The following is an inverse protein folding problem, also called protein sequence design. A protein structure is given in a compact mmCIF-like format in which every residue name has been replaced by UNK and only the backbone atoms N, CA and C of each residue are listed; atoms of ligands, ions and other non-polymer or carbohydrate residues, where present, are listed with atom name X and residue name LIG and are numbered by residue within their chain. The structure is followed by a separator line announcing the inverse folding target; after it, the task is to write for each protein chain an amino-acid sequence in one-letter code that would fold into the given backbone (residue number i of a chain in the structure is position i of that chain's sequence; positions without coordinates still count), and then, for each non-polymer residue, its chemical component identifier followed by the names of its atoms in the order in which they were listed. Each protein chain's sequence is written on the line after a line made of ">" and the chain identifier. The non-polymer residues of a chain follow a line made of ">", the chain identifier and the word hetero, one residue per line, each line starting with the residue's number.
data_IF_981886246809
#
_entry.id   IF_981886246809
#
_cell.length_a   1.000
_cell.length_b   1.000
_cell.length_c   1.000
_cell.angle_alpha   90.00
_cell.angle_beta   90.00
_cell.angle_gamma   90.00
#
_symmetry.space_group_name_H-M   'P 1'
#
loop_
_entity.id
_entity.type
_entity.pdbx_description
1 polymer ?
#
# COMPACT_ATOMS: atom_id res chain seq x y z
N UNK A 1 66.09 2.21 30.28
CA UNK A 1 65.49 2.55 31.53
C UNK A 1 64.21 3.02 31.94
N UNK A 2 63.50 2.53 32.61
CA UNK A 2 62.29 2.83 33.13
C UNK A 2 61.54 4.24 33.46
N UNK A 3 60.62 4.80 32.73
CA UNK A 3 59.86 6.07 33.20
C UNK A 3 58.46 5.88 32.92
N UNK A 4 57.75 4.99 34.05
CA UNK A 4 56.58 5.57 35.05
C UNK A 4 55.59 6.17 34.63
N UNK A 5 54.74 5.68 33.77
CA UNK A 5 53.09 5.97 34.32
C UNK A 5 52.87 6.10 35.79
N UNK A 6 52.77 7.06 36.26
CA UNK A 6 52.17 7.44 37.79
C UNK A 6 51.35 9.13 37.53
N UNK A 7 50.53 9.73 37.41
CA UNK A 7 49.84 10.40 38.43
C UNK A 7 48.55 11.09 37.34
N UNK A 8 47.73 10.23 37.35
CA UNK A 8 46.11 11.09 37.12
C UNK A 8 44.83 10.09 38.44
N UNK A 9 45.70 9.50 39.24
CA UNK A 9 44.56 8.70 40.56
C UNK A 9 44.46 9.20 41.68
N UNK A 10 44.38 10.86 41.19
CA UNK A 10 44.51 11.86 43.37
C UNK A 10 43.36 12.25 43.13
N UNK A 11 42.30 11.85 42.72
CA UNK A 11 41.23 12.75 43.52
C UNK A 11 39.68 12.28 43.37
N UNK A 12 39.62 11.47 44.98
CA UNK A 12 38.39 10.57 45.04
C UNK A 12 37.17 11.27 44.73
N UNK A 13 36.65 12.52 44.80
CA UNK A 13 35.65 13.42 44.35
C UNK A 13 35.60 12.83 43.13
N UNK A 14 36.54 13.38 41.90
CA UNK A 14 36.11 13.30 40.42
C UNK A 14 35.75 12.20 40.04
N UNK A 15 36.35 10.74 40.87
CA UNK A 15 35.79 9.59 40.19
C UNK A 15 34.25 9.25 40.95
N UNK A 16 34.08 9.71 42.10
CA UNK A 16 32.66 10.18 42.77
C UNK A 16 31.40 10.87 41.34
N UNK A 17 32.07 11.80 41.71
CA UNK A 17 31.55 13.09 40.67
C UNK A 17 30.92 12.13 38.75
N UNK A 18 31.70 11.28 38.25
CA UNK A 18 31.62 10.55 37.18
C UNK A 18 30.68 8.85 37.61
N UNK A 19 31.03 8.43 38.23
CA UNK A 19 30.20 7.57 38.85
C UNK A 19 28.73 8.01 38.75
N UNK A 20 28.16 9.20 39.68
CA UNK A 20 27.16 9.50 39.69
C UNK A 20 26.53 10.26 38.46
N UNK A 21 27.18 10.74 37.61
CA UNK A 21 26.99 11.18 36.23
C UNK A 21 26.38 9.78 35.63
N UNK A 22 27.37 8.77 35.29
CA UNK A 22 26.92 7.39 34.47
C UNK A 22 25.87 7.00 35.51
N UNK A 23 25.89 7.13 36.36
CA UNK A 23 24.60 6.33 37.12
C UNK A 23 23.16 7.31 36.91
N UNK A 24 22.98 8.59 36.82
CA UNK A 24 22.22 9.52 36.65
C UNK A 24 22.21 9.31 34.94
N UNK A 25 22.90 9.32 34.09
CA UNK A 25 22.95 8.76 32.86
C UNK A 25 21.88 7.42 32.34
N UNK A 26 22.06 6.24 33.38
CA UNK A 26 21.49 5.05 33.26
C UNK A 26 20.39 5.25 34.10
N UNK A 27 19.96 5.99 34.70
CA UNK A 27 18.61 6.36 35.56
C UNK A 27 17.64 7.10 34.69
N UNK A 28 18.57 8.07 34.13
CA UNK A 28 17.51 8.87 32.65
C UNK A 28 17.20 7.98 31.82
N UNK A 29 18.33 6.92 31.22
CA UNK A 29 18.06 6.08 30.15
C UNK A 29 17.09 4.85 30.69
N UNK A 30 16.95 4.30 32.01
CA UNK A 30 15.77 3.12 32.44
C UNK A 30 14.80 4.19 32.98
N UNK A 31 14.53 5.61 33.38
CA UNK A 31 13.57 6.56 33.43
C UNK A 31 12.23 6.71 32.02
N UNK A 32 12.72 6.85 31.19
CA UNK A 32 12.72 7.16 29.51
C UNK A 32 11.88 6.12 28.68
N UNK A 33 11.99 4.25 29.51
CA UNK A 33 11.01 3.65 29.49
C UNK A 33 9.46 3.44 30.05
N UNK A 34 8.97 5.14 30.15
CA UNK A 34 7.62 5.07 30.19
C UNK A 34 7.34 4.50 29.00
N UNK A 35 6.93 3.07 29.39
CA UNK A 35 5.77 2.36 28.14
C UNK A 35 4.23 3.91 27.94
N UNK A 36 4.82 4.32 26.88
CA UNK A 36 3.93 5.10 26.16
C UNK A 36 2.96 3.89 24.97
N UNK A 37 1.46 3.48 25.57
CA UNK A 37 0.93 2.50 25.14
C UNK A 37 0.39 3.56 23.80
N UNK A 38 1.67 3.84 22.73
CA UNK A 38 1.40 4.24 21.30
C UNK A 38 0.68 2.88 20.36
N UNK A 39 0.68 1.61 21.14
CA UNK A 39 -0.33 0.78 20.26
C UNK A 39 -1.88 0.34 20.45
N UNK A 40 -1.97 1.03 21.15
CA UNK A 40 -3.97 1.65 20.78
C UNK A 40 -4.05 2.68 19.97
N UNK A 41 -3.68 3.54 19.57
CA UNK A 41 -4.43 4.65 18.68
C UNK A 41 -4.26 4.22 17.57
N UNK A 42 -3.67 3.37 17.19
CA UNK A 42 -3.30 2.64 15.58
C UNK A 42 -4.80 1.52 15.67
N UNK A 43 -5.19 0.78 16.89
CA UNK A 43 -6.79 -0.21 16.73
C UNK A 43 -7.37 0.28 16.72
N UNK A 44 -8.21 1.31 16.43
CA UNK A 44 -9.59 1.43 16.22
C UNK A 44 -10.37 0.88 15.25
N UNK A 45 -11.59 0.39 15.53
CA UNK A 45 -12.45 -0.01 14.48
C UNK A 45 -13.51 0.36 14.19
N UNK A 46 -14.04 0.60 13.19
CA UNK A 46 -15.08 0.92 12.70
C UNK A 46 -16.12 0.06 11.68
N UNK A 47 -17.27 -0.01 12.64
CA UNK A 47 -18.63 -0.64 11.88
C UNK A 47 -18.66 -0.05 10.26
N UNK A 48 -18.91 -0.89 9.27
CA UNK A 48 -19.08 -0.08 7.62
C UNK A 48 -20.36 -1.39 7.09
N UNK A 49 -21.49 -0.89 6.79
CA UNK A 49 -22.36 -1.58 6.37
C UNK A 49 -22.54 -1.46 4.54
N UNK A 50 -22.33 -2.08 3.38
CA UNK A 50 -22.76 -1.86 2.43
C UNK A 50 -24.13 -2.57 2.22
N UNK A 51 -25.20 -1.29 1.93
CA UNK A 51 -26.65 -1.49 1.54
C UNK A 51 -27.63 -2.32 0.58
N UNK A 52 -28.46 -3.03 0.18
CA UNK A 52 -28.85 -3.90 -1.11
C UNK A 52 -28.45 -3.15 -2.24
N UNK A 53 -28.64 -1.56 -2.33
CA UNK A 53 -28.62 -0.86 -3.60
C UNK A 53 -26.79 -0.70 -3.84
N UNK A 54 -26.27 -0.91 -3.19
CA UNK A 54 -24.65 -0.98 -2.75
C UNK A 54 -24.17 -2.36 -4.22
N UNK A 55 -25.07 -3.76 -3.85
CA UNK A 55 -24.75 -4.94 -4.23
C UNK A 55 -25.38 -4.89 -5.08
N UNK A 56 -26.92 -4.83 -5.53
CA UNK A 56 -27.79 -4.50 -6.55
C UNK A 56 -26.80 -3.84 -8.07
N UNK A 57 -26.07 -2.67 -8.00
CA UNK A 57 -25.13 -1.81 -8.53
C UNK A 57 -23.73 -2.46 -9.04
N UNK A 58 -23.27 -3.59 -8.25
CA UNK A 58 -22.01 -4.18 -8.27
C UNK A 58 -21.36 -3.13 -8.37
N UNK A 59 -21.10 -2.50 -7.09
CA UNK A 59 -20.51 -1.15 -6.59
C UNK A 59 -19.44 -2.06 -5.36
N UNK A 60 -19.67 -3.11 -4.85
CA UNK A 60 -19.28 -3.60 -3.66
C UNK A 60 -17.65 -3.43 -3.81
N UNK A 61 -16.66 -3.91 -4.56
CA UNK A 61 -15.10 -3.85 -4.87
C UNK A 61 -14.99 -2.20 -5.18
N UNK A 62 -15.72 -1.14 -5.52
CA UNK A 62 -15.49 -0.14 -5.84
C UNK A 62 -15.40 0.82 -4.54
N UNK A 63 -16.18 0.36 -3.25
CA UNK A 63 -15.98 1.04 -2.10
C UNK A 63 -15.24 0.51 -1.04
N UNK A 64 -14.55 -0.77 -1.34
CA UNK A 64 -13.92 -1.56 -0.66
C UNK A 64 -12.74 -1.09 -1.18
N UNK A 65 -12.16 -0.69 -2.51
CA UNK A 65 -11.07 -0.43 -2.81
C UNK A 65 -10.84 1.42 -2.33
N UNK A 66 -12.23 1.76 -1.85
CA UNK A 66 -12.11 3.38 -1.31
C UNK A 66 -11.15 3.26 0.26
N UNK A 67 -11.74 2.14 1.13
CA UNK A 67 -11.02 1.77 2.43
C UNK A 67 -10.04 1.45 2.37
N UNK A 68 -9.34 0.41 1.26
CA UNK A 68 -8.02 -0.21 1.34
C UNK A 68 -7.13 1.46 0.62
N UNK A 69 -6.97 1.53 -0.05
CA UNK A 69 -6.23 2.75 -0.32
C UNK A 69 -6.00 3.98 0.39
N UNK A 70 -6.96 3.92 1.12
CA UNK A 70 -6.92 5.84 2.57
C UNK A 70 -6.26 4.71 3.43
N UNK A 71 -6.08 3.59 3.78
CA UNK A 71 -4.55 2.52 4.11
C UNK A 71 -5.33 1.58 5.63
N UNK A 72 -6.91 1.41 5.74
CA UNK A 72 -7.28 1.18 6.35
C UNK A 72 -7.23 -0.79 6.12
N UNK A 73 -7.33 -1.29 7.10
CA UNK A 73 -7.60 -2.75 7.26
C UNK A 73 -8.69 -3.20 7.46
N UNK A 74 -9.04 -4.48 6.67
CA UNK A 74 -10.12 -5.13 6.51
C UNK A 74 -10.18 -6.25 7.28
N UNK A 75 -10.54 -6.09 8.49
CA UNK A 75 -10.49 -7.34 9.61
C UNK A 75 -11.52 -8.24 10.05
N UNK A 76 -12.69 -7.67 9.40
CA UNK A 76 -14.40 -8.82 9.33
C UNK A 76 -14.97 -8.32 8.16
N UNK A 77 -15.69 -9.36 7.52
CA UNK A 77 -16.93 -8.80 6.27
C UNK A 77 -17.11 -9.93 5.83
N UNK A 78 -18.48 -9.85 5.85
CA UNK A 78 -19.77 -10.50 5.44
C UNK A 78 -20.69 -10.53 4.22
N UNK A 79 -21.35 -11.72 3.56
CA UNK A 79 -22.25 -11.50 2.93
C UNK A 79 -23.45 -12.14 3.15
N UNK A 80 -24.10 -11.56 3.77
CA UNK A 80 -25.26 -12.06 4.04
C UNK A 80 -26.72 -11.41 3.90
N UNK A 81 -27.93 -11.95 3.91
CA UNK A 81 -29.36 -11.75 4.12
C UNK A 81 -29.68 -11.53 5.50
N UNK A 82 -29.58 -10.10 5.49
CA UNK A 82 -30.77 -9.50 7.23
C UNK A 82 -31.41 -10.44 7.27
N UNK A 83 -31.51 -10.86 8.70
CA UNK A 83 -32.92 -10.57 9.29
C UNK A 83 -33.52 -9.91 9.67
N UNK A 84 -35.05 -9.31 9.71
CA UNK A 84 -35.82 -8.14 10.28
C UNK A 84 -35.38 -8.09 11.20
N UNK A 85 -35.42 -8.82 12.14
CA UNK A 85 -35.15 -8.76 13.81
C UNK A 85 -33.50 -8.12 13.86
N UNK A 86 -32.84 -8.59 13.25
CA UNK A 86 -31.30 -8.38 13.20
C UNK A 86 -31.47 -6.72 12.78
N UNK A 87 -32.27 -6.14 11.85
CA UNK A 87 -31.95 -4.99 11.50
C UNK A 87 -32.96 -3.85 12.34
N UNK A 88 -34.01 -4.54 13.14
CA UNK A 88 -34.82 -3.63 13.76
C UNK A 88 -33.85 -3.83 15.05
N UNK A 89 -33.20 -4.43 15.61
CA UNK A 89 -32.26 -4.22 16.77
C UNK A 89 -30.79 -2.96 16.10
N UNK A 90 -30.44 -3.28 14.99
CA UNK A 90 -29.07 -2.22 14.76
C UNK A 90 -29.80 -1.09 14.57
N UNK A 91 -31.46 -0.95 14.52
CA UNK A 91 -31.56 0.67 14.33
C UNK A 91 -32.40 0.82 14.85
N UNK A 92 -32.76 0.34 16.85
CA UNK A 92 -33.35 0.23 17.16
C UNK A 92 -33.76 1.67 17.90
N UNK A 93 -32.91 2.49 17.48
CA UNK A 93 -32.47 3.74 18.23
C UNK A 93 -33.29 4.89 17.42
N UNK A 94 -33.75 4.43 15.99
CA UNK A 94 -35.13 4.97 15.12
C UNK A 94 -36.20 4.46 15.22
N UNK A 95 -36.37 3.89 16.15
CA UNK A 95 -37.52 2.83 16.35
C UNK A 95 -38.92 3.85 16.35
N UNK A 96 -38.90 4.87 17.28
CA UNK A 96 -39.62 5.86 17.49
C UNK A 96 -39.73 6.68 15.96
N UNK A 97 -39.10 6.89 15.18
CA UNK A 97 -39.20 7.07 13.82
C UNK A 97 -40.10 7.03 12.87
N UNK A 98 -41.41 7.99 12.32
CA UNK A 98 -41.96 7.39 11.34
C UNK A 98 -41.67 6.66 10.03
N UNK A 99 -40.23 6.98 9.72
CA UNK A 99 -39.50 6.15 8.55
C UNK A 99 -39.20 4.54 9.26
N UNK A 100 -38.41 4.30 10.07
CA UNK A 100 -38.10 3.03 10.26
C UNK A 100 -39.01 2.06 10.21
N UNK A 101 -39.90 1.84 9.88
CA UNK A 101 -40.73 0.50 8.87
C UNK A 101 -40.11 0.46 7.53
N UNK A 102 -40.48 1.69 7.02
CA UNK A 102 -39.49 1.70 5.87
C UNK A 102 -38.08 1.27 5.37
N UNK A 103 -37.35 1.70 6.54
CA UNK A 103 -35.90 1.72 6.57
C UNK A 103 -35.62 -0.18 6.85
N UNK A 104 -36.23 -0.53 7.56
CA UNK A 104 -36.02 -1.79 8.13
C UNK A 104 -36.57 -2.91 6.55
N UNK A 105 -38.01 -2.45 5.84
CA UNK A 105 -38.16 -3.01 4.71
C UNK A 105 -37.29 -2.58 3.62
N UNK A 106 -36.42 -1.43 3.45
CA UNK A 106 -35.48 -1.35 2.32
C UNK A 106 -34.30 -2.04 2.77
N UNK A 107 -34.33 -2.10 4.07
CA UNK A 107 -32.43 -3.03 4.50
C UNK A 107 -32.44 -4.80 4.01
N UNK A 108 -34.11 -5.05 4.19
CA UNK A 108 -34.73 -6.58 3.60
C UNK A 108 -34.76 -6.51 2.63
N UNK A 109 -34.76 -6.06 1.09
CA UNK A 109 -34.95 -6.23 0.09
C UNK A 109 -33.87 -6.51 -0.28
N UNK A 110 -32.76 -7.02 -0.22
CA UNK A 110 -31.36 -7.74 -0.78
C UNK A 110 -30.47 -8.12 0.31
N UNK A 111 -29.30 -8.79 -0.02
CA UNK A 111 -28.24 -8.82 0.98
C UNK A 111 -27.60 -7.37 0.98
N UNK A 112 -26.64 -7.47 2.45
CA UNK A 112 -25.76 -6.57 2.29
C UNK A 112 -24.36 -7.07 3.21
N UNK A 113 -23.09 -6.13 3.03
CA UNK A 113 -21.74 -6.34 2.91
C UNK A 113 -21.65 -5.66 4.74
N UNK A 114 -22.00 -6.26 5.67
CA UNK A 114 -21.14 -5.80 6.90
C UNK A 114 -19.97 -5.83 6.52
N UNK A 115 -19.10 -4.56 7.36
CA UNK A 115 -17.25 -4.75 7.18
C UNK A 115 -17.10 -4.55 8.21
N UNK A 116 -16.26 -4.92 8.93
CA UNK A 116 -15.17 -4.11 9.83
C UNK A 116 -13.73 -3.28 9.81
N UNK A 117 -13.55 -2.57 9.83
CA UNK A 117 -12.15 -1.96 9.40
C UNK A 117 -11.68 -1.33 10.55
N UNK A 118 -10.16 -1.32 10.89
CA UNK A 118 -9.13 -1.09 11.75
C UNK A 118 -8.52 0.14 11.22
N UNK A 119 -7.58 1.04 12.15
CA UNK A 119 -7.06 2.03 11.69
C UNK A 119 -7.23 3.05 12.42
N UNK A 120 -6.14 4.38 12.46
CA UNK A 120 -6.11 5.42 13.46
C UNK A 120 -7.28 6.13 12.69
N UNK A 121 -8.06 6.67 14.38
CA UNK A 121 -9.77 7.44 13.96
C UNK A 121 -10.65 6.49 13.05
N UNK A 122 -10.58 5.07 12.77
CA UNK A 122 -11.30 4.76 11.91
C UNK A 122 -12.49 5.30 12.02
N UNK A 123 -13.77 5.26 13.25
CA UNK A 123 -14.97 5.95 12.83
C UNK A 123 -14.83 7.47 12.31
N UNK A 124 -13.98 8.36 12.94
CA UNK A 124 -14.06 9.87 12.48
C UNK A 124 -13.99 9.65 10.48
N UNK A 125 -12.62 9.41 10.22
CA UNK A 125 -12.11 9.09 8.93
C UNK A 125 -13.00 8.42 8.30
N UNK A 126 -13.79 7.36 8.41
CA UNK A 126 -14.62 6.28 7.89
C UNK A 126 -16.03 7.33 7.96
N UNK A 127 -16.78 8.24 9.14
CA UNK A 127 -17.75 9.12 8.90
C UNK A 127 -16.93 10.43 7.73
N UNK A 128 -15.98 10.60 7.17
CA UNK A 128 -15.63 11.80 6.03
C UNK A 128 -15.79 10.86 5.12
N UNK A 129 -15.41 9.57 4.67
CA UNK A 129 -15.10 8.99 3.19
C UNK A 129 -16.51 8.95 2.94
N UNK A 130 -17.62 8.30 3.88
CA UNK A 130 -18.82 8.19 3.80
C UNK A 130 -19.44 9.73 3.37
N UNK A 131 -19.28 10.63 3.62
CA UNK A 131 -19.94 11.94 3.33
C UNK A 131 -21.26 12.04 4.26
N UNK A 132 -22.47 13.20 4.41
CA UNK A 132 -23.21 13.48 4.40
C UNK A 132 -24.19 12.32 4.57
N UNK A 133 -25.63 12.38 5.10
CA UNK A 133 -26.68 11.65 5.03
C UNK A 133 -27.13 12.05 3.72
N UNK A 134 -27.19 12.86 3.82
CA UNK A 134 -27.78 13.82 2.17
C UNK A 134 -26.62 13.92 1.33
N UNK A 135 -26.54 13.02 0.28
CA UNK A 135 -26.21 13.32 -0.99
C UNK A 135 -25.70 14.75 -1.55
N UNK A 136 -26.84 15.85 -1.05
CA UNK A 136 -26.93 16.63 -1.61
C UNK A 136 -26.02 17.88 -0.94
N UNK A 137 -25.33 17.38 0.46
CA UNK A 137 -24.40 17.80 1.37
C UNK A 137 -23.65 17.35 1.56
N UNK A 138 -22.73 16.09 0.49
CA UNK A 138 -21.28 15.64 0.72
C UNK A 138 -20.91 16.08 -0.17
N UNK A 139 -19.34 16.09 0.25
CA UNK A 139 -18.05 16.43 -0.73
C UNK A 139 -17.84 15.71 -1.72
N UNK A 140 -17.64 16.44 -3.22
CA UNK A 140 -17.11 15.53 -3.63
C UNK A 140 -16.26 14.33 -3.28
N UNK A 141 -15.92 13.31 -4.15
CA UNK A 141 -15.15 12.27 -3.59
C UNK A 141 -15.47 11.54 -2.49
N UNK A 142 -16.40 11.98 -1.65
CA UNK A 142 -17.17 11.14 -0.59
C UNK A 142 -17.94 9.73 -1.30
N UNK A 143 -17.84 8.90 -0.41
CA UNK A 143 -19.16 7.93 -1.50
C UNK A 143 -20.18 8.10 -1.64
N UNK A 144 -21.23 9.21 -0.67
CA UNK A 144 -22.17 9.09 -0.94
C UNK A 144 -22.80 10.67 -1.42
N UNK A 145 -21.43 11.36 -1.70
CA UNK A 145 -21.35 12.17 -2.71
C UNK A 145 -21.05 11.82 -4.21
N UNK A 146 -20.40 10.88 -4.82
CA UNK A 146 -19.98 10.28 -5.60
C UNK A 146 -21.21 9.23 -6.09
N UNK A 147 -21.76 8.46 -5.01
CA UNK A 147 -22.73 7.43 -5.65
C UNK A 147 -23.90 7.37 -5.19
N UNK A 148 -24.70 8.45 -4.30
CA UNK A 148 -25.84 8.53 -3.92
C UNK A 148 -26.25 9.79 -4.85
N UNK A 149 -27.87 9.80 -4.97
CA UNK A 149 -28.51 10.89 -5.41
C UNK A 149 -29.95 11.45 -4.42
N UNK A 150 -30.76 10.12 -3.68
CA UNK A 150 -31.19 10.52 -2.87
C UNK A 150 -30.76 10.24 -1.16
N UNK A 151 -31.46 10.92 -0.09
CA UNK A 151 -31.17 10.92 1.00
C UNK A 151 -31.90 9.00 1.49
N UNK A 152 -32.96 9.03 1.25
CA UNK A 152 -33.72 7.20 1.41
C UNK A 152 -32.65 6.35 1.17
N UNK A 153 -32.28 6.68 -0.19
CA UNK A 153 -32.00 5.28 -1.18
C UNK A 153 -29.94 5.33 -1.18
N UNK A 154 -29.33 5.99 0.18
CA UNK A 154 -27.94 5.87 0.10
C UNK A 154 -27.41 4.54 0.27
N UNK A 155 -26.02 4.09 0.00
CA UNK A 155 -25.80 2.76 -0.33
C UNK A 155 -24.72 2.33 0.80
N UNK A 156 -24.71 2.84 1.60
CA UNK A 156 -23.71 3.33 2.97
C UNK A 156 -24.02 3.32 4.72
N UNK A 157 -23.85 2.55 5.68
CA UNK A 157 -24.24 2.77 6.78
C UNK A 157 -22.85 3.08 7.34
N UNK A 158 -21.68 3.65 8.11
CA UNK A 158 -21.30 3.69 9.31
C UNK A 158 -21.54 4.76 10.53
N UNK A 159 -20.78 3.45 11.28
CA UNK A 159 -21.18 4.34 12.76
C UNK A 159 -20.21 5.56 13.28
N UNK A 160 -21.09 6.12 13.78
CA UNK A 160 -21.00 7.72 14.44
C UNK A 160 -19.81 7.69 15.50
N UNK A 161 -19.48 7.13 16.06
CA UNK A 161 -18.99 6.84 17.79
C UNK A 161 -18.37 5.57 17.99
N UNK A 162 -17.51 5.65 18.62
CA UNK A 162 -16.73 4.78 18.84
C UNK A 162 -17.60 3.35 19.78
N UNK A 163 -17.98 4.08 20.51
CA UNK A 163 -18.99 3.37 21.19
C UNK A 163 -20.42 2.51 20.77
N UNK A 164 -20.86 3.13 19.41
CA UNK A 164 -21.49 2.58 18.32
C UNK A 164 -20.67 1.58 17.70
N UNK A 165 -19.72 1.81 17.20
CA UNK A 165 -19.03 1.40 16.15
C UNK A 165 -18.88 -0.47 16.99
N UNK A 166 -18.43 0.01 18.64
CA UNK A 166 -17.86 -1.49 18.89
C UNK A 166 -19.34 -2.25 19.31
N UNK A 167 -20.50 -1.63 19.94
CA UNK A 167 -21.98 -2.30 19.78
C UNK A 167 -22.28 -2.91 18.48
N UNK A 168 -22.28 -2.15 17.19
CA UNK A 168 -22.84 -2.92 15.86
C UNK A 168 -21.73 -3.86 15.65
N UNK A 169 -20.57 -3.62 16.03
CA UNK A 169 -19.36 -4.99 15.63
C UNK A 169 -20.18 -6.12 16.51
N UNK A 170 -19.81 -5.92 17.44
CA UNK A 170 -20.42 -7.10 18.65
C UNK A 170 -21.92 -7.81 17.57
N UNK A 171 -22.84 -7.15 17.60
CA UNK A 171 -23.97 -6.98 16.48
C UNK A 171 -23.83 -8.13 15.68
N UNK A 172 -23.16 -8.05 14.94
CA UNK A 172 -22.84 -8.04 13.59
C UNK A 172 -21.73 -8.90 13.59
N UNK A 173 -20.89 -9.14 14.19
CA UNK A 173 -19.58 -10.06 14.10
C UNK A 173 -19.40 -11.00 15.57
N UNK A 174 -19.19 -12.46 15.92
CA UNK A 174 -18.71 -12.95 16.87
C UNK A 174 -17.04 -12.47 16.63
N UNK A 175 -16.54 -12.41 18.25
CA UNK A 175 -15.35 -12.54 18.01
C UNK A 175 -14.63 -13.37 17.22
N UNK A 176 -14.50 -14.39 17.53
CA UNK A 176 -13.91 -15.43 16.26
C UNK A 176 -14.09 -14.95 14.57
N UNK A 177 -14.91 -14.46 14.60
CA UNK A 177 -15.01 -13.69 12.94
C UNK A 177 -14.21 -12.54 12.90
N UNK A 178 -13.54 -12.00 13.89
CA UNK A 178 -12.53 -10.56 13.59
C UNK A 178 -11.09 -11.64 13.47
N UNK A 179 -10.63 -11.30 12.36
CA UNK A 179 -8.96 -11.80 12.40
C UNK A 179 -7.90 -10.83 12.10
N UNK A 180 -6.95 -11.17 12.88
CA UNK A 180 -5.41 -10.45 13.00
C UNK A 180 -4.76 -11.35 12.11
N UNK A 181 -4.43 -10.19 11.36
CA UNK A 181 -3.32 -10.51 10.80
C UNK A 181 -1.99 -9.62 10.35
N UNK A 182 -1.13 -9.05 9.73
CA UNK A 182 -0.30 -9.06 8.81
C UNK A 182 0.17 -9.09 7.72
N UNK A 183 0.47 -7.66 6.48
CA UNK A 183 0.32 -8.12 5.60
C UNK A 183 1.81 -8.98 5.06
N UNK A 184 1.43 -9.73 3.73
CA UNK A 184 2.72 -10.74 3.65
C UNK A 184 3.61 -9.82 3.20
N UNK A 185 4.83 -9.96 4.24
CA UNK A 185 6.36 -9.50 4.12
C UNK A 185 7.10 -10.51 3.87
N UNK A 186 7.45 -10.78 2.98
CA UNK A 186 8.57 -11.90 2.88
C UNK A 186 9.84 -11.33 2.00
N UNK A 187 10.92 -12.05 2.76
CA UNK A 187 12.17 -12.12 1.90
C UNK A 187 11.99 -12.35 0.41
N UNK A 188 11.75 -11.21 -0.47
CA UNK A 188 11.02 -12.18 -2.05
C UNK A 188 12.45 -11.86 -3.15
N UNK A 189 12.37 -12.58 -4.19
CA UNK A 189 12.82 -12.34 -5.11
C UNK A 189 13.19 -10.77 -5.50
N UNK A 190 14.41 -10.34 -6.36
CA UNK A 190 14.46 -9.17 -7.16
C UNK A 190 14.26 -9.37 -8.23
N UNK A 191 13.87 -8.62 -8.81
CA UNK A 191 13.72 -8.20 -10.69
C UNK A 191 14.51 -6.60 -11.40
N UNK A 192 15.08 -6.38 -11.98
CA UNK A 192 15.54 -5.30 -13.41
C UNK A 192 14.54 -5.28 -13.93
N UNK A 193 14.00 -3.99 -14.15
CA UNK A 193 12.92 -3.98 -15.06
C UNK A 193 13.66 -1.91 -15.45
N UNK A 194 13.27 -1.66 -16.53
CA UNK A 194 13.71 -0.26 -17.50
C UNK A 194 12.65 -0.15 -18.31
N UNK A 195 12.06 1.37 -17.44
CA UNK A 195 11.72 2.16 -18.78
C UNK A 195 12.84 2.97 -19.65
N UNK A 196 12.46 2.50 -20.97
CA UNK A 196 13.57 2.96 -22.36
C UNK A 196 13.01 4.82 -22.67
N UNK A 197 13.89 4.75 -23.13
CA UNK A 197 14.12 6.54 -23.44
C UNK A 197 12.63 7.00 -24.36
N UNK A 198 11.99 5.68 -25.25
CA UNK A 198 10.71 5.94 -25.98
C UNK A 198 9.86 6.06 -24.53
N UNK A 199 9.37 4.82 -23.81
CA UNK A 199 8.87 5.10 -22.74
C UNK A 199 8.27 6.17 -21.71
N UNK A 200 9.85 7.19 -21.71
CA UNK A 200 10.03 7.84 -20.84
C UNK A 200 9.22 9.42 -21.69
N UNK A 201 9.70 9.60 -23.26
CA UNK A 201 8.97 10.52 -24.01
C UNK A 201 7.67 10.33 -24.47
N UNK A 202 7.18 9.16 -24.25
CA UNK A 202 5.39 8.97 -24.11
C UNK A 202 4.47 9.40 -23.09
N UNK A 203 5.63 9.54 -21.97
CA UNK A 203 5.03 10.14 -20.69
C UNK A 203 4.49 8.36 -20.12
N UNK A 204 4.85 6.96 -20.02
CA UNK A 204 4.02 6.49 -19.81
C UNK A 204 4.87 5.55 -18.81
N UNK A 205 5.72 6.29 -18.20
CA UNK A 205 6.41 5.93 -16.72
C UNK A 205 5.34 5.55 -15.53
N UNK A 206 4.22 6.29 -15.42
CA UNK A 206 3.34 6.09 -13.98
C UNK A 206 2.27 4.78 -14.29
N UNK A 207 2.07 4.87 -15.70
CA UNK A 207 1.06 3.65 -16.15
C UNK A 207 2.00 2.31 -15.76
N UNK A 208 3.24 2.24 -16.32
CA UNK A 208 3.89 1.18 -16.21
C UNK A 208 4.62 0.79 -14.76
N UNK A 209 4.90 1.91 -13.60
CA UNK A 209 4.93 1.89 -12.49
C UNK A 209 3.78 1.10 -11.74
N UNK A 210 2.61 1.38 -11.77
CA UNK A 210 1.35 0.66 -11.61
C UNK A 210 0.96 -0.30 -11.80
N UNK A 211 1.30 -0.40 -12.53
CA UNK A 211 1.13 -2.04 -13.31
C UNK A 211 1.72 -3.54 -12.35
N UNK A 212 3.40 -2.87 -12.21
CA UNK A 212 4.03 -3.31 -10.86
C UNK A 212 3.43 -3.29 -9.33
N UNK A 213 3.08 -1.93 -9.09
CA UNK A 213 2.32 -1.96 -7.78
C UNK A 213 0.96 -2.96 -7.63
N UNK A 214 0.06 -2.63 -8.71
CA UNK A 214 -1.22 -3.66 -8.73
C UNK A 214 -0.69 -4.90 -9.36
N UNK A 215 0.35 -5.87 -8.95
CA UNK A 215 0.90 -6.98 -9.51
C UNK A 215 1.09 -7.03 -7.67
N UNK A 216 1.36 -6.31 -6.46
CA UNK A 216 1.73 -6.13 -5.22
C UNK A 216 3.41 -6.41 -5.39
N UNK A 217 3.92 -5.95 -6.15
CA UNK A 217 5.33 -6.30 -6.39
C UNK A 217 5.85 -4.66 -5.83
N UNK A 218 7.05 -4.96 -4.84
CA UNK A 218 7.71 -3.88 -3.71
C UNK A 218 8.87 -2.92 -4.86
N UNK A 219 9.00 -1.67 -4.81
CA UNK A 219 9.40 -0.90 -5.43
C UNK A 219 11.40 -0.66 -4.82
N UNK A 220 11.83 -1.03 -4.74
CA UNK A 220 13.42 -0.76 -3.85
C UNK A 220 14.37 -0.71 -4.24
N UNK A 221 14.10 -0.11 -5.83
CA UNK A 221 15.48 1.28 -6.41
C UNK A 221 14.93 1.57 -7.75
N UNK A 222 15.18 2.98 -7.77
CA UNK A 222 14.79 3.74 -8.98
C UNK A 222 15.70 4.57 -8.94
N UNK A 223 15.84 5.27 -9.93
CA UNK A 223 17.16 6.39 -10.69
C UNK A 223 16.36 7.10 -11.66
N UNK A 224 16.57 8.38 -12.62
CA UNK A 224 16.30 8.89 -13.79
C UNK A 224 17.79 8.91 -14.01
N UNK A 225 18.17 8.59 -14.72
CA UNK A 225 19.59 8.21 -15.53
C UNK A 225 19.71 8.78 -16.95
N UNK A 226 20.79 9.68 -17.36
CA UNK A 226 21.29 9.63 -18.92
C UNK A 226 22.47 8.22 -18.65
N UNK A 227 22.23 7.18 -19.73
CA UNK A 227 22.90 5.44 -19.58
C UNK A 227 24.39 6.27 -20.31
N UNK A 228 25.34 5.74 -20.17
CA UNK A 228 26.46 5.62 -20.70
C UNK A 228 26.62 4.48 -21.65
N UNK A 229 27.46 5.38 -22.21
CA UNK A 229 27.55 3.85 -23.95
C UNK A 229 28.06 2.48 -23.26
N UNK A 230 29.39 2.99 -22.23
CA UNK A 230 29.58 1.70 -21.71
C UNK A 230 29.04 0.63 -21.31
N UNK A 231 28.29 1.69 -19.91
CA UNK A 231 27.18 0.78 -19.64
C UNK A 231 25.82 -0.11 -20.39
N UNK A 232 25.51 0.50 -21.49
CA UNK A 232 24.51 0.00 -22.23
C UNK A 232 25.10 -1.33 -22.97
N UNK A 233 26.31 -0.85 -22.97
CA UNK A 233 27.12 -2.34 -23.97
C UNK A 233 27.33 -3.11 -23.56
N UNK A 234 27.75 -3.23 -21.80
CA UNK A 234 28.25 -3.79 -21.09
C UNK A 234 26.70 -4.66 -20.63
N UNK A 235 25.38 -4.26 -20.59
CA UNK A 235 24.16 -4.74 -20.16
C UNK A 235 24.22 -5.83 -21.20
N UNK A 236 23.90 -5.29 -22.41
CA UNK A 236 23.54 -6.19 -23.91
C UNK A 236 24.55 -6.73 -24.56
N UNK A 237 26.03 -6.83 -23.88
CA UNK A 237 27.04 -7.65 -24.25
C UNK A 237 26.42 -8.96 -25.33
N UNK A 238 25.47 -9.86 -24.88
CA UNK A 238 25.41 -10.51 -25.01
C UNK A 238 24.71 -11.05 -26.90
N UNK A 239 24.21 -9.19 -27.31
CA UNK A 239 23.64 -8.97 -28.26
C UNK A 239 24.66 -8.49 -29.34
N UNK A 240 25.76 -8.18 -28.79
CA UNK A 240 27.05 -7.48 -29.61
C UNK A 240 27.50 -8.12 -30.72
N UNK A 241 27.19 -9.23 -31.18
CA UNK A 241 27.71 -9.70 -32.46
C UNK A 241 26.02 -9.45 -33.81
N UNK A 242 25.09 -9.06 -32.79
CA UNK A 242 23.95 -8.04 -34.11
C UNK A 242 23.90 -7.57 -34.76
N UNK A 243 23.25 -7.44 -35.67
CA UNK A 243 23.49 -6.22 -37.16
C UNK A 243 22.86 -5.15 -36.26
N UNK A 244 22.33 -5.18 -35.64
CA UNK A 244 21.11 -4.19 -34.65
C UNK A 244 21.72 -3.44 -33.75
N UNK A 245 22.75 -3.96 -33.05
CA UNK A 245 23.55 -3.55 -31.63
C UNK A 245 23.84 -2.20 -31.76
N UNK A 246 24.90 -1.65 -32.86
CA UNK A 246 24.97 -0.35 -33.00
C UNK A 246 23.63 0.49 -32.70
N UNK A 247 22.76 0.24 -33.38
CA UNK A 247 21.58 1.05 -33.15
C UNK A 247 21.05 1.33 -32.45
N UNK A 248 20.91 0.06 -31.22
CA UNK A 248 20.16 -0.37 -29.91
C UNK A 248 21.55 0.10 -28.79
N UNK A 249 22.51 0.44 -29.22
CA UNK A 249 23.21 1.48 -28.00
C UNK A 249 22.94 2.84 -28.10
N UNK A 250 23.17 3.55 -29.54
CA UNK A 250 22.67 4.78 -29.63
C UNK A 250 21.00 4.95 -29.18
N UNK A 251 19.81 4.66 -29.73
CA UNK A 251 18.40 4.18 -29.07
C UNK A 251 18.85 4.10 -27.52
N UNK A 252 19.35 3.10 -27.08
CA UNK A 252 19.42 3.59 -25.58
C UNK A 252 20.19 4.59 -25.03
N UNK A 253 21.29 5.43 -25.27
CA UNK A 253 21.39 6.77 -25.00
C UNK A 253 21.24 8.14 -25.37
N UNK A 254 19.85 7.93 -26.60
CA UNK A 254 19.25 8.68 -27.06
C UNK A 254 18.98 9.72 -26.24
N UNK A 255 18.64 9.12 -24.88
CA UNK A 255 17.54 9.69 -24.01
C UNK A 255 17.57 8.94 -22.79
N UNK A 256 17.54 9.54 -21.65
CA UNK A 256 17.34 9.25 -20.06
C UNK A 256 16.39 7.78 -19.91
N UNK A 257 16.76 6.77 -19.52
CA UNK A 257 15.93 5.71 -18.86
C UNK A 257 15.92 5.86 -17.25
N UNK A 258 14.65 5.01 -16.97
CA UNK A 258 14.45 4.53 -15.62
C UNK A 258 14.86 3.39 -15.07
N UNK A 259 15.85 3.02 -14.94
CA UNK A 259 16.01 1.75 -14.32
C UNK A 259 15.43 1.69 -12.83
N UNK A 260 14.54 0.13 -12.63
CA UNK A 260 14.09 0.01 -11.10
C UNK A 260 14.45 -1.33 -10.91
N UNK A 261 14.15 -1.62 -9.41
CA UNK A 261 14.32 -3.10 -9.03
C UNK A 261 13.20 -3.21 -8.20
N UNK A 262 12.30 -4.08 -8.49
CA UNK A 262 10.97 -4.51 -8.03
C UNK A 262 11.02 -5.90 -7.27
N UNK A 263 10.68 -6.08 -6.05
CA UNK A 263 10.87 -7.46 -4.96
C UNK A 263 9.71 -7.78 -4.87
N UNK A 264 9.54 -9.38 -4.84
CA UNK A 264 8.13 -9.54 -4.65
C UNK A 264 8.39 -11.38 -4.90
N UNK A 265 7.47 -12.13 -4.63
CA UNK A 265 7.08 -13.28 -5.09
C UNK A 265 7.40 -13.93 -6.42
N UNK A 266 8.10 -14.49 -7.44
CA UNK A 266 8.50 -14.56 -8.13
C UNK A 266 8.67 -13.47 -9.26
N UNK A 267 9.27 -12.77 -8.85
CA UNK A 267 8.81 -11.36 -9.15
C UNK A 267 9.86 -11.20 -10.92
N UNK A 268 10.68 -12.14 -11.22
CA UNK A 268 11.02 -11.78 -12.32
C UNK A 268 10.24 -12.17 -13.33
N UNK A 269 9.47 -13.68 -13.41
CA UNK A 269 8.21 -14.29 -13.97
C UNK A 269 6.84 -13.31 -14.11
N UNK A 270 6.65 -12.52 -13.09
CA UNK A 270 5.53 -11.47 -12.83
C UNK A 270 5.96 -10.28 -13.88
N UNK A 271 7.29 -9.88 -13.60
CA UNK A 271 8.09 -8.60 -14.44
C UNK A 271 7.72 -9.12 -15.76
N UNK A 272 7.79 -10.85 -16.69
CA UNK A 272 8.04 -10.85 -17.76
C UNK A 272 6.43 -10.82 -18.39
N UNK A 273 5.77 -11.77 -17.25
CA UNK A 273 4.28 -11.30 -17.77
C UNK A 273 3.85 -10.11 -17.60
N UNK A 274 4.06 -9.18 -17.08
CA UNK A 274 3.40 -7.82 -17.03
C UNK A 274 3.82 -7.47 -18.58
N UNK A 275 5.25 -7.27 -18.63
CA UNK A 275 5.80 -6.73 -19.79
C UNK A 275 5.26 -7.19 -21.13
N UNK A 276 4.96 -8.62 -21.22
CA UNK A 276 4.75 -9.52 -22.27
C UNK A 276 5.66 -9.33 -23.43
N UNK A 277 5.54 -10.00 -24.70
CA UNK A 277 6.23 -10.49 -25.63
C UNK A 277 7.43 -9.48 -26.02
N UNK A 278 9.02 -10.08 -26.80
CA UNK A 278 9.61 -9.22 -27.31
C UNK A 278 9.07 -8.32 -28.41
N UNK A 279 8.67 -9.23 -29.38
CA UNK A 279 8.00 -8.86 -30.39
C UNK A 279 6.06 -7.81 -30.19
N UNK A 280 6.11 -6.93 -29.92
CA UNK A 280 4.66 -6.41 -29.78
C UNK A 280 3.39 -7.16 -30.60
N UNK A 281 3.53 -7.47 -31.73
CA UNK A 281 2.68 -8.16 -32.19
C UNK A 281 2.34 -9.78 -31.69
N UNK A 282 3.10 -10.44 -31.07
CA UNK A 282 2.85 -11.54 -30.22
C UNK A 282 2.68 -11.16 -28.58
N UNK A 283 2.45 -9.75 -28.19
CA UNK A 283 2.21 -9.79 -27.02
C UNK A 283 0.62 -9.75 -26.48
N UNK A 284 0.21 -9.85 -25.73
CA UNK A 284 -1.51 -10.28 -25.48
C UNK A 284 -1.45 -8.85 -24.75
N UNK A 285 -2.93 -8.47 -25.39
CA UNK A 285 -3.52 -7.45 -24.61
C UNK A 285 -3.60 -7.23 -23.37
N UNK A 286 -3.50 -6.52 -22.63
CA UNK A 286 -3.06 -6.14 -20.83
C UNK A 286 -1.76 -6.23 -20.40
N UNK A 287 -0.69 -6.76 -21.45
CA UNK A 287 0.41 -6.42 -21.94
C UNK A 287 1.42 -4.87 -21.94
N UNK A 288 2.73 -4.82 -21.23
CA UNK A 288 2.75 -2.97 -21.23
C UNK A 288 3.41 -3.34 -22.98
N UNK A 289 3.96 -4.54 -23.51
CA UNK A 289 3.84 -4.13 -25.04
C UNK A 289 2.71 -4.01 -25.72
N UNK A 290 2.04 -5.31 -25.60
CA UNK A 290 0.71 -5.18 -25.73
C UNK A 290 -0.10 -4.29 -26.56
N UNK A 291 -0.39 -3.06 -24.99
CA UNK A 291 -0.73 -1.72 -25.12
C UNK A 291 -0.32 -0.86 -25.60
N UNK A 292 1.00 -0.83 -25.31
CA UNK A 292 2.04 0.55 -26.28
C UNK A 292 2.71 0.19 -26.71
N UNK A 293 3.25 -0.98 -27.37
CA UNK A 293 4.21 -1.40 -28.19
C UNK A 293 3.63 -1.31 -29.83
N UNK A 294 3.92 -0.98 -30.60
CA UNK A 294 4.22 -1.55 -32.40
C UNK A 294 4.80 -1.98 -32.87
N UNK A 295 6.44 -1.74 -32.44
CA UNK A 295 7.51 -2.27 -33.19
C UNK A 295 8.69 -2.59 -32.29
N UNK A 296 9.00 -4.11 -32.65
CA UNK A 296 9.95 -4.76 -31.73
C UNK A 296 11.17 -3.78 -31.45
N UNK A 297 11.47 -2.90 -32.20
CA UNK A 297 12.83 -1.55 -32.20
C UNK A 297 12.47 -0.75 -31.10
N UNK A 298 11.15 -0.44 -30.50
CA UNK A 298 10.69 0.80 -29.71
C UNK A 298 9.74 -0.33 -28.71
N UNK A 299 10.09 -1.22 -28.15
CA UNK A 299 9.35 -1.47 -27.04
C UNK A 299 8.99 -1.25 -25.38
N UNK A 300 9.47 0.55 -25.21
CA UNK A 300 9.16 1.07 -24.12
C UNK A 300 9.71 0.59 -22.90
N UNK A 301 9.98 -0.81 -22.58
CA UNK A 301 10.27 -1.39 -21.23
C UNK A 301 11.31 -2.53 -21.30
N UNK A 302 12.46 -2.75 -20.82
CA UNK A 302 13.00 -4.27 -20.26
C UNK A 302 12.96 -4.63 -19.40
N UNK A 303 12.89 -6.29 -18.85
CA UNK A 303 12.84 -6.64 -17.67
C UNK A 303 13.83 -7.99 -17.75
N UNK A 304 14.28 -8.45 -17.15
CA UNK A 304 15.30 -9.53 -16.96
C UNK A 304 14.32 -10.64 -17.34
N UNK A 305 15.43 -11.82 -17.62
CA UNK A 305 14.66 -12.62 -18.24
C UNK A 305 14.85 -14.14 -17.50
N UNK A 306 15.44 -13.76 -16.36
CA UNK A 306 15.75 -14.73 -15.63
C UNK A 306 16.51 -14.43 -14.33
N UNK A 307 16.52 -14.92 -12.90
CA UNK A 307 17.29 -14.39 -11.76
C UNK A 307 18.62 -13.81 -11.54
N UNK A 308 19.22 -14.71 -12.63
CA UNK A 308 20.78 -14.82 -12.68
C UNK A 308 21.02 -13.38 -13.44
N UNK A 309 20.32 -13.79 -14.72
CA UNK A 309 20.30 -12.13 -15.28
C UNK A 309 19.30 -10.60 -14.65
N UNK A 310 18.47 -11.11 -13.70
CA UNK A 310 18.26 -9.88 -12.38
C UNK A 310 19.15 -9.22 -11.71
N UNK A 311 19.73 -10.49 -11.15
CA UNK A 311 21.39 -10.04 -10.03
C UNK A 311 22.14 -9.53 -10.63
N UNK A 312 22.84 -9.58 -12.51
CA UNK A 312 23.60 -9.56 -12.74
C UNK A 312 23.35 -7.72 -13.73
N UNK A 313 22.01 -7.62 -13.89
CA UNK A 313 21.68 -6.09 -14.01
C UNK A 313 21.45 -5.43 -12.84
N UNK A 314 21.01 -5.72 -11.75
CA UNK A 314 20.82 -4.66 -10.50
C UNK A 314 22.20 -4.24 -10.07
N UNK A 315 23.19 -5.20 -10.55
CA UNK A 315 25.07 -4.69 -9.63
C UNK A 315 25.21 -4.18 -11.05
N UNK A 316 24.87 -4.25 -12.26
CA UNK A 316 25.62 -3.17 -13.20
C UNK A 316 24.56 -2.34 -13.06
N UNK A 317 23.83 -1.83 -12.67
CA UNK A 317 22.74 -0.14 -12.97
C UNK A 317 22.95 0.08 -11.70
N UNK A 318 22.61 -0.67 -10.23
CA UNK A 318 22.13 0.28 -9.09
C UNK A 318 23.58 -0.40 -7.78
N UNK A 319 24.59 0.92 -7.01
CA UNK A 319 25.06 0.19 -5.69
C UNK A 319 24.62 -0.24 -4.64
N UNK A 320 24.90 -1.15 -3.83
CA UNK A 320 23.95 -1.79 -2.90
C UNK A 320 23.29 -0.46 -1.85
N UNK A 321 23.93 1.10 -1.64
CA UNK A 321 23.15 1.84 -0.62
C UNK A 321 21.90 2.42 -1.89
N UNK A 322 22.02 2.11 -3.75
CA UNK A 322 21.18 2.73 -3.67
C UNK A 322 19.78 1.74 -3.97
N UNK A 323 19.72 0.49 -3.12
CA UNK A 323 18.45 -0.53 -3.07
C UNK A 323 18.17 -0.02 -1.55
N UNK A 324 16.73 0.26 -1.25
CA UNK A 324 16.30 0.52 0.08
C UNK A 324 15.07 -0.44 0.56
N UNK A 325 16.03 -1.29 1.95
CA UNK A 325 15.19 -2.62 2.23
C UNK A 325 13.71 -1.78 3.31
N UNK A 326 12.69 -1.96 2.76
CA UNK A 326 11.69 -1.18 3.41
C UNK A 326 10.58 -2.26 3.94
N UNK A 327 9.80 -1.82 4.62
CA UNK A 327 8.43 -3.00 5.27
C UNK A 327 7.44 -1.91 4.31
N UNK A 328 6.38 -2.19 3.78
CA UNK A 328 5.30 -1.45 3.44
C UNK A 328 4.33 -0.71 4.52
N UNK A 329 4.53 0.29 4.07
CA UNK A 329 3.88 1.33 5.36
C UNK A 329 2.59 0.70 5.79
N UNK A 330 2.80 -0.18 7.22
CA UNK A 330 1.61 -0.72 7.55
C UNK A 330 0.65 0.56 8.81
N UNK A 331 -0.13 -0.04 9.09
CA UNK A 331 -1.07 0.73 10.06
C UNK A 331 0.26 1.74 11.01
N UNK A 332 0.82 0.87 11.32
CA UNK A 332 1.97 1.52 12.80
C UNK A 332 2.35 2.60 11.86
N UNK A 333 3.07 2.94 10.89
CA UNK A 333 3.57 4.26 9.56
C UNK A 333 2.33 5.24 9.22
N UNK A 334 1.22 4.93 8.46
CA UNK A 334 0.50 5.59 8.50
C UNK A 334 -0.22 6.76 9.44
N UNK A 335 0.28 6.18 10.92
CA UNK A 335 -0.46 6.54 11.83
C UNK A 335 0.35 7.19 13.19
N UNK A 336 1.53 7.20 12.50
CA UNK A 336 2.41 7.09 13.32
C UNK A 336 2.43 8.86 14.02
N UNK A 337 1.99 9.29 15.17
CA UNK A 337 2.19 10.97 15.34
C UNK A 337 3.50 11.47 15.44
N UNK A 338 4.13 12.38 14.64
CA UNK A 338 5.49 12.93 14.83
C UNK A 338 5.37 14.15 15.83
N UNK A 339 5.93 13.54 17.03
CA UNK A 339 5.63 15.12 18.51
C UNK A 339 6.30 15.72 17.64
#
# INVERSE_FOLDING_TARGET
>A
MKFQFFDCFSNPRKLLQNQLFILFIFLCFSLNHSNYNNNMANSERTFIMLKPDAVQRGIVGDIIKRFEAKGFKLVAMKFMWASKELLEKHYSDLSSRPFFPGLVTYMSSGPVVPMVWEGLNAVKTGRVMLGATNPADSAPGTIRGDLCVQVGRNIIHGSDSVESANKEIALWFNDNELVSWKPAAVNWERTYIMVKPDGLQRGLVHEIIKRFEKKGLKLVGMKLIKAQSQTVAEHYEHLKNQPFYSGLIEYMTSGPVIPMVWEGYNAVEFGRNIIGETNPSESPIGTIRGDFCLFQGLTVVHGAHSVQEANREIGLWFKPHELVSWEPALQEWIFYDID
#
